data_IF_478604065729
#
_entry.id   IF_478604065729
#
_cell.length_a   1.000
_cell.length_b   1.000
_cell.length_c   1.000
_cell.angle_alpha   90.00
_cell.angle_beta   90.00
_cell.angle_gamma   90.00
#
_symmetry.space_group_name_H-M   'P 1'
#
loop_
_entity.id
_entity.type
_entity.pdbx_description
1 polymer ?
#
# COMPACT_ATOMS: atom_id res chain seq x y z
N UNK A 1 3.88 -0.62 16.99
CA UNK A 1 3.59 0.34 16.04
C UNK A 1 3.04 1.77 17.02
N UNK A 2 3.79 2.74 16.39
CA UNK A 2 3.22 4.33 16.14
C UNK A 2 2.16 4.16 15.01
N UNK A 3 0.70 5.25 15.26
CA UNK A 3 -0.32 6.11 14.35
C UNK A 3 1.00 5.85 13.22
N UNK A 4 0.01 5.63 12.45
CA UNK A 4 0.48 5.47 10.77
C UNK A 4 1.53 4.81 10.14
N UNK A 5 2.25 4.02 11.14
CA UNK A 5 3.46 2.85 10.32
C UNK A 5 2.99 2.10 9.83
N UNK A 6 1.55 1.57 10.16
CA UNK A 6 0.51 0.22 9.48
C UNK A 6 -1.23 0.68 8.76
N UNK A 7 -0.98 0.34 7.54
CA UNK A 7 -2.53 -0.41 6.96
C UNK A 7 -2.66 -1.54 6.84
N UNK A 8 -3.86 -2.02 7.37
CA UNK A 8 -3.98 -2.93 6.90
C UNK A 8 -5.53 -3.28 6.53
N UNK A 9 -5.48 -3.89 5.30
CA UNK A 9 -7.08 -3.68 4.92
C UNK A 9 -7.61 -5.23 4.18
N UNK A 10 -8.81 -5.33 3.67
CA UNK A 10 -9.36 -6.92 2.68
C UNK A 10 -9.84 -6.08 1.70
N UNK A 11 -9.56 -6.65 0.50
CA UNK A 11 -10.08 -6.56 -0.98
C UNK A 11 -10.39 -8.03 -1.29
N UNK A 12 -11.62 -7.93 -2.18
CA UNK A 12 -12.40 -8.97 -2.60
C UNK A 12 -12.68 -8.63 -3.92
N UNK A 13 -12.24 -8.60 -5.34
CA UNK A 13 -12.98 -8.04 -6.54
C UNK A 13 -14.19 -8.71 -6.61
N UNK A 14 -15.21 -8.56 -7.41
CA UNK A 14 -16.61 -9.05 -7.95
C UNK A 14 -16.01 -9.11 -9.40
N UNK A 15 -16.75 -10.81 -9.87
CA UNK A 15 -16.67 -11.13 -10.89
C UNK A 15 -17.66 -10.21 -11.33
N UNK A 16 -17.82 -10.55 -13.27
CA UNK A 16 -19.13 -10.26 -13.38
C UNK A 16 -20.49 -10.80 -13.56
N UNK A 17 -20.29 -12.22 -13.12
CA UNK A 17 -21.33 -13.06 -11.81
C UNK A 17 -21.93 -12.68 -11.11
N UNK A 18 -21.11 -11.47 -10.34
CA UNK A 18 -21.46 -11.60 -8.87
C UNK A 18 -20.28 -11.78 -7.91
N UNK A 19 -19.82 -13.23 -8.20
CA UNK A 19 -19.08 -13.85 -7.38
C UNK A 19 -17.80 -12.90 -7.04
N UNK A 20 -17.06 -13.78 -6.09
CA UNK A 20 -15.23 -12.91 -5.50
C UNK A 20 -14.43 -13.81 -6.77
N UNK A 21 -13.56 -13.01 -6.87
CA UNK A 21 -12.35 -13.66 -7.54
C UNK A 21 -11.31 -14.21 -6.45
N UNK A 22 -11.38 -13.81 -5.62
CA UNK A 22 -10.31 -13.92 -4.34
C UNK A 22 -10.70 -12.81 -3.05
N UNK A 23 -10.34 -13.53 -2.30
CA UNK A 23 -9.98 -12.25 -0.92
C UNK A 23 -8.86 -11.76 -0.91
N UNK A 24 -8.05 -10.89 -0.76
CA UNK A 24 -7.01 -10.01 -0.47
C UNK A 24 -6.89 -9.37 0.95
N UNK A 25 -5.34 -9.78 1.35
CA UNK A 25 -5.22 -9.59 2.64
C UNK A 25 -3.93 -8.90 2.89
N UNK A 26 -4.49 -7.45 2.49
CA UNK A 26 -3.24 -6.46 2.41
C UNK A 26 -2.55 -6.12 3.94
N UNK A 27 -0.98 -5.75 3.89
CA UNK A 27 -0.64 -5.22 5.17
C UNK A 27 0.48 -4.46 4.29
N UNK A 28 0.50 -3.31 4.41
CA UNK A 28 1.21 -2.12 4.83
C UNK A 28 1.98 -1.91 5.86
N UNK A 29 3.44 -1.98 6.08
CA UNK A 29 4.17 -1.61 6.85
C UNK A 29 5.41 -0.30 6.44
N UNK A 30 5.09 0.71 7.48
CA UNK A 30 6.19 1.73 7.06
C UNK A 30 7.14 1.57 8.15
N UNK A 31 8.29 2.08 7.74
CA UNK A 31 9.54 2.22 8.52
C UNK A 31 10.69 3.35 8.20
N UNK A 32 11.06 4.32 8.84
CA UNK A 32 11.53 5.09 8.68
C UNK A 32 12.76 4.49 8.55
N UNK A 33 14.10 5.31 7.52
CA UNK A 33 15.37 5.28 7.36
C UNK A 33 15.83 6.07 7.33
N UNK A 34 17.36 6.30 7.13
CA UNK A 34 18.28 7.63 7.25
C UNK A 34 17.94 8.34 5.85
N UNK A 35 17.53 7.84 4.86
CA UNK A 35 16.76 8.30 3.52
C UNK A 35 15.79 8.51 3.36
N UNK A 36 14.86 8.40 4.52
CA UNK A 36 13.39 8.01 3.68
C UNK A 36 12.64 7.39 4.87
N UNK A 37 11.60 6.10 3.56
CA UNK A 37 11.47 5.54 4.58
C UNK A 37 11.11 4.22 3.74
N UNK A 38 11.23 3.00 4.57
CA UNK A 38 10.72 1.72 3.29
C UNK A 38 9.07 1.10 3.85
N UNK A 39 8.44 0.97 2.20
CA UNK A 39 7.27 0.66 2.41
C UNK A 39 7.70 -1.15 2.34
N UNK A 40 7.21 -1.47 3.48
CA UNK A 40 6.62 -3.34 3.13
C UNK A 40 5.23 -3.16 2.71
N UNK A 41 5.13 -4.21 1.56
CA UNK A 41 3.88 -4.85 1.45
C UNK A 41 3.66 -6.02 1.27
N UNK A 42 3.19 -6.95 2.09
CA UNK A 42 2.40 -8.34 2.11
C UNK A 42 1.69 -8.47 1.69
N UNK A 43 0.93 -9.12 0.37
CA UNK A 43 -0.06 -9.71 -0.08
C UNK A 43 -0.47 -11.05 0.49
N UNK A 44 -1.44 -11.65 1.15
CA UNK A 44 -2.04 -12.56 1.25
C UNK A 44 -3.34 -12.93 0.90
N UNK A 45 -3.33 -13.78 -0.65
CA UNK A 45 -4.42 -14.39 -1.14
C UNK A 45 -5.13 -15.22 -0.58
N UNK A 46 -6.53 -15.19 -0.57
CA UNK A 46 -7.45 -16.59 0.06
C UNK A 46 -8.56 -16.55 -1.27
N UNK A 47 -9.31 -18.15 -0.81
CA UNK A 47 -10.74 -18.35 -1.47
C UNK A 47 -10.59 -18.03 -3.19
N UNK A 48 -9.60 -18.13 -3.71
CA UNK A 48 -8.75 -17.77 -4.88
C UNK A 48 -9.89 -18.73 -5.97
N UNK A 49 -9.92 -18.45 -6.89
CA UNK A 49 -11.24 -19.38 -8.01
C UNK A 49 -9.89 -19.42 -9.35
N UNK A 50 -10.11 -20.57 -10.37
CA UNK A 50 -9.01 -20.57 -11.73
C UNK A 50 -9.25 -19.17 -12.03
N UNK A 51 -10.38 -18.88 -12.33
CA UNK A 51 -10.32 -17.51 -13.28
C UNK A 51 -9.97 -16.58 -13.16
N UNK A 52 -9.63 -16.54 -11.17
CA UNK A 52 -8.80 -14.80 -10.93
C UNK A 52 -7.18 -15.31 -11.12
N UNK A 53 -6.67 -16.41 -11.78
CA UNK A 53 -5.31 -16.41 -12.27
C UNK A 53 -4.65 -15.61 -12.76
N UNK A 54 -5.31 -14.74 -14.05
CA UNK A 54 -5.21 -13.94 -14.79
C UNK A 54 -5.00 -12.45 -13.97
N UNK A 55 -5.88 -12.26 -12.75
CA UNK A 55 -5.74 -11.03 -11.85
C UNK A 55 -5.08 -11.03 -10.96
N UNK A 56 -4.41 -12.40 -10.45
CA UNK A 56 -3.59 -12.39 -8.95
C UNK A 56 -2.08 -12.62 -10.07
N UNK A 57 -1.84 -12.79 -11.30
CA UNK A 57 -0.61 -12.81 -12.10
C UNK A 57 -0.22 -11.42 -12.65
N UNK A 58 -1.40 -10.60 -12.29
CA UNK A 58 -1.09 -8.60 -12.44
C UNK A 58 -0.82 -8.33 -11.51
N UNK A 59 -1.23 -8.46 -10.04
CA UNK A 59 -0.87 -7.93 -9.03
C UNK A 59 0.54 -7.14 -8.78
N UNK A 60 1.54 -7.62 -8.98
CA UNK A 60 3.13 -7.47 -8.68
C UNK A 60 3.19 -6.18 -9.41
N UNK A 61 2.62 -6.37 -11.02
CA UNK A 61 2.90 -5.67 -12.03
C UNK A 61 1.97 -4.58 -11.90
N UNK A 62 1.16 -4.25 -11.75
CA UNK A 62 -0.13 -3.35 -11.38
C UNK A 62 0.13 -2.78 -10.11
N UNK A 63 0.87 -3.35 -8.88
CA UNK A 63 1.24 -2.66 -7.61
C UNK A 63 2.65 -1.76 -7.94
N UNK A 64 3.32 -2.32 -8.78
CA UNK A 64 4.52 -1.58 -9.16
C UNK A 64 4.47 -0.33 -10.02
N UNK A 65 3.17 -0.14 -10.88
CA UNK A 65 2.77 0.77 -11.65
C UNK A 65 2.01 2.10 -10.25
N UNK A 66 1.33 1.46 -9.53
CA UNK A 66 1.01 2.35 -8.20
C UNK A 66 1.75 3.05 -7.61
N UNK A 67 2.75 2.32 -7.49
CA UNK A 67 4.32 3.02 -6.60
C UNK A 67 4.73 3.60 -7.85
N UNK A 68 5.19 3.46 -8.33
CA UNK A 68 5.43 4.79 -9.71
C UNK A 68 4.64 5.86 -9.98
N UNK A 69 3.30 5.78 -9.39
CA UNK A 69 2.35 6.84 -9.84
C UNK A 69 2.70 7.86 -7.84
N UNK A 70 2.65 6.96 -7.13
CA UNK A 70 2.89 7.34 -5.51
C UNK A 70 4.43 8.62 -5.38
N UNK A 71 5.19 7.75 -6.28
CA UNK A 71 6.79 8.65 -6.06
C UNK A 71 6.49 9.81 -6.74
N UNK A 72 6.08 9.69 -7.85
CA UNK A 72 5.59 11.07 -9.48
C UNK A 72 4.75 11.93 -8.09
N UNK A 73 4.13 11.64 -6.97
CA UNK A 73 2.54 12.68 -5.85
C UNK A 73 4.03 13.08 -5.21
N UNK A 74 4.13 12.13 -4.77
CA UNK A 74 5.84 12.56 -3.47
C UNK A 74 6.47 13.93 -4.21
N UNK A 75 6.80 13.73 -5.10
CA UNK A 75 8.19 14.53 -6.15
C UNK A 75 7.38 15.78 -6.32
N UNK A 76 6.07 15.67 -6.60
CA UNK A 76 5.16 16.90 -7.17
C UNK A 76 5.13 17.48 -6.17
N UNK A 77 4.81 17.36 -4.75
CA UNK A 77 4.45 17.63 -3.35
C UNK A 77 5.35 17.83 -2.64
N UNK A 78 6.78 18.10 -2.51
CA UNK A 78 7.65 17.54 -1.34
C UNK A 78 7.52 18.38 0.15
N UNK A 79 6.51 17.38 0.73
CA UNK A 79 6.08 17.88 1.78
C UNK A 79 7.42 18.73 2.54
N UNK A 80 6.85 19.94 2.97
CA UNK A 80 7.61 21.16 3.83
C UNK A 80 7.73 20.19 5.12
N UNK A 81 8.72 19.55 5.71
CA UNK A 81 9.13 18.94 6.87
C UNK A 81 9.42 20.35 7.74
N UNK A 82 8.76 21.13 8.10
CA UNK A 82 9.21 22.10 8.68
C UNK A 82 8.46 22.61 10.01
N UNK A 83 7.90 21.05 10.41
CA UNK A 83 6.86 21.03 11.52
C UNK A 83 7.59 19.79 12.51
N UNK A 84 8.46 19.61 12.65
CA UNK A 84 9.49 19.52 14.28
C UNK A 84 9.57 20.32 14.60
N UNK A 85 8.86 20.53 15.81
CA UNK A 85 8.54 21.14 17.00
C UNK A 85 10.02 21.78 17.45
N UNK A 86 9.51 22.73 17.80
CA UNK A 86 10.40 23.86 18.01
C UNK A 86 9.12 24.07 19.43
N UNK A 87 8.84 23.39 20.33
CA UNK A 87 8.83 23.75 21.84
C UNK A 87 9.19 24.03 22.55
N UNK A 88 10.01 25.04 22.43
CA UNK A 88 10.79 25.24 23.47
C UNK A 88 10.37 27.08 24.21
N UNK A 89 10.09 27.48 25.28
CA UNK A 89 10.06 28.72 26.42
C UNK A 89 8.18 28.14 26.30
N UNK A 90 8.02 28.22 27.67
CA UNK A 90 8.61 29.15 28.60
C UNK A 90 7.80 28.60 29.93
#
# INVERSE_FOLDING_TARGET
MRPGERLRYRLSPVLPDGGLAFTAHVDLGLQPTDTGTDLDVHWRITDSTVDSADFIAGIEIGFGQSLDKLKAALAADPHNTDSADTRSTK
#
